data_IF_753558420615
#
_entry.id   IF_753558420615
#
_cell.length_a   1.000
_cell.length_b   1.000
_cell.length_c   1.000
_cell.angle_alpha   90.00
_cell.angle_beta   90.00
_cell.angle_gamma   90.00
#
_symmetry.space_group_name_H-M   'P 1'
#
loop_
_entity.id
_entity.type
_entity.pdbx_description
1 polymer ?
#
# COMPACT_ATOMS: atom_id res chain seq x y z
N UNK A 1 -15.67 -28.10 -4.39
CA UNK A 1 -15.79 -27.01 -3.43
C UNK A 1 -14.57 -26.07 -4.17
N UNK A 2 -15.06 -24.43 -4.98
CA UNK A 2 -13.78 -23.64 -5.17
C UNK A 2 -13.32 -23.05 -3.79
N UNK A 3 -12.11 -23.41 -3.65
CA UNK A 3 -11.13 -23.02 -3.13
C UNK A 3 -11.15 -21.29 -2.78
N UNK A 4 -11.03 -20.67 -2.07
CA UNK A 4 -10.58 -19.42 -2.02
C UNK A 4 -9.78 -18.98 -1.68
N UNK A 5 -8.91 -18.83 -2.38
CA UNK A 5 -7.23 -18.00 -2.50
C UNK A 5 -6.97 -16.45 -1.75
N UNK A 6 -7.42 -16.59 -0.39
CA UNK A 6 -6.58 -15.08 0.31
C UNK A 6 -5.01 -15.07 0.44
N UNK A 7 -4.60 -14.36 -0.37
CA UNK A 7 -3.83 -13.38 0.37
C UNK A 7 -3.46 -12.39 0.77
N UNK A 8 -2.76 -12.30 1.87
CA UNK A 8 -2.80 -11.09 2.40
C UNK A 8 -0.84 -10.75 2.55
N UNK A 9 -0.97 -9.49 2.72
CA UNK A 9 0.61 -9.05 3.10
C UNK A 9 0.56 -7.50 3.70
N UNK A 10 1.93 -7.34 4.27
CA UNK A 10 2.32 -6.48 5.50
C UNK A 10 2.76 -4.79 4.91
N UNK A 11 2.47 -3.82 4.90
CA UNK A 11 3.03 -2.52 5.14
C UNK A 11 3.40 -2.32 6.76
N UNK A 12 5.18 -1.52 6.79
CA UNK A 12 4.92 -0.93 7.72
C UNK A 12 5.20 0.65 7.19
N UNK A 13 4.37 1.12 7.87
CA UNK A 13 3.60 2.74 8.05
C UNK A 13 4.16 3.38 8.87
N UNK A 14 5.35 4.06 8.65
CA UNK A 14 6.03 4.55 10.14
C UNK A 14 6.53 6.26 9.83
N UNK A 15 5.38 6.71 11.10
CA UNK A 15 5.68 8.36 10.89
C UNK A 15 6.24 8.72 12.21
N UNK A 16 6.82 9.57 12.34
CA UNK A 16 7.73 10.08 13.13
C UNK A 16 7.49 11.20 13.97
N UNK A 17 6.71 11.19 15.41
CA UNK A 17 6.21 11.89 16.16
C UNK A 17 4.61 11.71 16.36
N UNK A 18 4.38 10.28 15.98
CA UNK A 18 2.57 10.15 16.00
C UNK A 18 2.52 9.88 17.39
N UNK A 19 2.78 9.86 18.31
CA UNK A 19 2.24 10.44 19.99
C UNK A 19 2.00 11.67 20.04
N UNK A 20 2.15 12.41 19.30
CA UNK A 20 1.64 14.63 19.37
C UNK A 20 0.36 14.28 18.62
N UNK A 21 -1.03 14.95 19.86
CA UNK A 21 -2.31 15.03 19.21
C UNK A 21 -2.51 15.15 17.90
N UNK A 22 -2.31 16.19 17.28
CA UNK A 22 -2.26 16.68 15.71
C UNK A 22 -1.87 15.81 14.94
N UNK A 23 -0.28 14.84 15.20
CA UNK A 23 0.43 14.61 14.21
C UNK A 23 0.00 12.93 14.62
N UNK A 24 -1.56 12.34 15.15
CA UNK A 24 -1.70 11.13 15.59
C UNK A 24 -2.09 10.29 14.00
N UNK A 25 -1.58 8.94 13.59
CA UNK A 25 -2.66 7.90 12.65
C UNK A 25 -3.75 8.25 12.42
N UNK A 26 -4.62 8.23 13.11
CA UNK A 26 -5.94 9.22 13.25
C UNK A 26 -5.73 10.49 12.30
N UNK A 27 -5.47 10.75 12.22
CA UNK A 27 -5.12 12.34 11.54
C UNK A 27 -4.90 12.16 10.41
N UNK A 28 -4.02 11.11 9.72
CA UNK A 28 -3.11 10.98 8.70
C UNK A 28 -3.76 10.14 7.87
N UNK A 29 -4.75 8.84 8.43
CA UNK A 29 -5.65 8.66 7.56
C UNK A 29 -6.56 9.17 7.36
N UNK A 30 -7.27 10.51 8.15
CA UNK A 30 -8.30 11.04 8.10
C UNK A 30 -8.02 12.06 6.74
N UNK A 31 -6.75 12.22 6.50
CA UNK A 31 -6.44 13.08 5.63
C UNK A 31 -6.25 12.28 4.54
N UNK A 32 -5.72 11.23 4.51
CA UNK A 32 -5.35 10.61 3.17
C UNK A 32 -7.13 9.91 2.50
N UNK A 33 -8.48 10.08 3.44
CA UNK A 33 -9.43 9.86 3.01
C UNK A 33 -10.07 10.80 2.61
N UNK A 34 -9.44 11.97 2.54
CA UNK A 34 -10.47 13.16 1.79
C UNK A 34 -10.68 12.82 -0.05
N UNK A 35 -11.47 13.34 -0.49
CA UNK A 35 -11.98 13.48 -1.82
C UNK A 35 -10.95 13.84 -2.62
N UNK A 36 -10.46 14.71 -1.99
CA UNK A 36 -9.03 15.32 -2.90
C UNK A 36 -7.62 14.74 -3.00
N UNK A 37 -7.78 13.97 -2.28
CA UNK A 37 -6.55 12.76 -2.12
C UNK A 37 -6.34 11.68 -2.89
N UNK A 38 -5.74 11.63 -4.13
CA UNK A 38 -5.80 10.49 -5.26
C UNK A 38 -4.36 10.48 -5.63
N UNK A 39 -3.89 9.06 -6.19
CA UNK A 39 -2.62 8.87 -6.17
C UNK A 39 -2.49 8.05 -7.66
N UNK A 40 -2.19 8.76 -8.69
CA UNK A 40 -1.99 8.34 -9.53
C UNK A 40 -1.02 6.98 -10.24
N UNK A 41 -1.29 5.78 -10.24
CA UNK A 41 -0.66 4.12 -10.29
C UNK A 41 0.26 4.12 -11.65
N UNK A 42 -0.52 4.39 -12.45
CA UNK A 42 -0.56 4.45 -14.25
C UNK A 42 -1.02 5.21 -15.05
N UNK A 43 -0.88 4.93 -16.33
CA UNK A 43 -1.48 6.66 -16.95
C UNK A 43 -3.19 6.19 -17.07
N UNK A 44 -3.57 4.89 -17.08
CA UNK A 44 -4.99 4.70 -16.50
C UNK A 44 -6.13 4.85 -15.70
N UNK A 45 -4.87 4.37 -14.32
CA UNK A 45 -5.76 4.20 -13.14
C UNK A 45 -5.15 4.64 -12.23
N UNK A 46 -6.13 5.54 -11.15
CA UNK A 46 -5.60 5.82 -9.91
C UNK A 46 -6.04 4.99 -8.70
N UNK A 47 -6.04 5.17 -7.74
CA UNK A 47 -6.51 4.87 -6.58
C UNK A 47 -6.28 6.19 -4.51
N UNK A 48 -7.58 5.63 -4.09
CA UNK A 48 -7.43 6.83 -2.88
C UNK A 48 -7.78 5.95 -1.74
N UNK A 49 -8.08 6.15 -0.69
CA UNK A 49 -8.57 5.77 0.69
C UNK A 49 -10.09 6.06 0.60
N UNK A 50 -10.53 4.98 0.20
CA UNK A 50 -11.98 4.94 0.32
C UNK A 50 -12.84 4.99 2.14
N UNK A 51 -13.72 3.46 1.74
CA UNK A 51 -14.60 3.78 3.59
C UNK A 51 -13.55 3.02 4.42
N UNK A 52 -13.43 4.23 5.50
CA UNK A 52 -13.04 4.11 6.54
C UNK A 52 -13.34 4.06 7.93
N UNK A 53 -12.60 3.45 9.16
CA UNK A 53 -13.20 3.34 10.11
C UNK A 53 -11.82 3.74 11.13
N UNK A 54 -11.78 4.43 11.87
CA UNK A 54 -9.99 4.60 13.03
C UNK A 54 -10.51 4.14 13.87
N UNK A 55 -12.35 4.15 14.46
CA UNK A 55 -12.56 3.88 15.92
C UNK A 55 -12.55 2.35 16.72
N UNK A 56 -12.15 1.89 15.41
CA UNK A 56 -12.58 0.18 16.04
C UNK A 56 -11.61 -0.28 16.86
N UNK A 57 -11.79 -1.40 18.01
CA UNK A 57 -11.02 -2.22 18.89
C UNK A 57 -11.01 -3.24 19.37
N UNK A 58 -10.08 -4.13 19.46
CA UNK A 58 -10.08 -5.58 19.98
C UNK A 58 -9.49 -5.86 21.49
N UNK A 59 -10.26 -5.96 22.37
CA UNK A 59 -9.35 -5.99 23.79
C UNK A 59 -9.14 -4.69 24.08
N UNK A 60 -7.57 -4.42 23.91
CA UNK A 60 -6.74 -3.46 24.49
C UNK A 60 -6.31 -2.33 22.96
N UNK A 61 -6.32 -3.49 21.82
CA UNK A 61 -6.00 -2.93 20.89
C UNK A 61 -6.54 -2.36 19.42
N UNK A 62 -6.52 -1.05 19.59
CA UNK A 62 -7.00 -0.38 18.27
C UNK A 62 -6.54 -0.59 16.97
N UNK A 63 -7.24 -0.70 15.93
CA UNK A 63 -7.07 -1.09 14.80
C UNK A 63 -8.07 -0.31 13.81
N UNK A 64 -7.57 0.58 12.30
CA UNK A 64 -7.94 0.55 11.50
C UNK A 64 -8.58 -0.41 10.31
N UNK A 65 -10.37 0.29 10.27
CA UNK A 65 -10.83 -0.90 8.94
C UNK A 65 -10.90 0.46 7.77
N UNK A 66 -10.10 -0.33 6.64
CA UNK A 66 -10.55 0.63 5.31
C UNK A 66 -10.61 -0.42 4.66
N UNK A 67 -11.02 0.60 3.26
CA UNK A 67 -10.97 0.25 1.35
C UNK A 67 -9.83 1.43 0.75
N UNK A 68 -9.22 0.69 0.15
CA UNK A 68 -8.22 0.74 -1.08
C UNK A 68 -9.45 1.29 -2.44
N UNK A 69 -9.91 1.90 -2.90
CA UNK A 69 -10.29 2.48 -3.99
C UNK A 69 -9.62 2.46 -4.97
N UNK A 70 -9.58 1.36 -5.77
CA UNK A 70 -8.92 1.64 -7.71
C UNK A 70 -10.11 1.42 -8.64
N UNK A 71 -10.64 2.37 -9.53
CA UNK A 71 -10.40 2.57 -10.68
C UNK A 71 -9.70 3.22 -12.06
N UNK A 72 -10.48 2.88 -12.81
CA UNK A 72 -10.07 3.74 -14.12
C UNK A 72 -10.10 5.27 -14.30
N UNK A 73 -9.17 5.51 -14.82
CA UNK A 73 -9.31 7.22 -14.87
C UNK A 73 -8.94 7.97 -16.66
N UNK A 74 -10.89 7.67 -16.74
CA UNK A 74 -10.48 7.93 -18.08
C UNK A 74 -9.97 9.37 -18.65
N UNK A 75 -9.24 9.34 -19.50
CA UNK A 75 -9.35 10.87 -20.16
C UNK A 75 -10.31 11.42 -21.20
N UNK A 76 -11.50 11.76 -21.17
CA UNK A 76 -12.32 11.90 -22.82
C UNK A 76 -11.72 12.71 -23.40
N UNK A 77 -10.51 13.55 -23.51
CA UNK A 77 -9.68 14.12 -24.81
C UNK A 77 -8.74 13.37 -25.19
N UNK A 78 -8.59 12.34 -24.70
CA UNK A 78 -7.60 11.79 -25.56
C UNK A 78 -8.32 10.77 -26.75
N UNK A 79 -7.51 10.77 -27.51
CA UNK A 79 -8.35 9.70 -28.83
C UNK A 79 -8.59 7.98 -28.91
N UNK A 80 -9.68 8.10 -28.85
CA UNK A 80 -10.61 6.69 -28.57
C UNK A 80 -10.23 5.63 -29.75
N UNK A 81 -10.03 4.40 -29.79
CA UNK A 81 -9.80 3.71 -31.19
C UNK A 81 -11.32 2.97 -31.76
N UNK A 82 -11.70 3.59 -32.68
CA UNK A 82 -13.18 2.70 -33.22
C UNK A 82 -12.83 1.16 -33.45
N UNK A 83 -12.83 0.52 -32.88
CA UNK A 83 -12.66 -1.30 -32.98
C UNK A 83 -13.00 -1.51 -34.47
N UNK A 84 -14.14 -0.94 -35.13
CA UNK A 84 -15.23 -1.82 -35.79
C UNK A 84 -14.08 -1.02 -37.47
N UNK A 85 -13.70 0.40 -36.81
CA UNK A 85 -13.22 0.96 -38.26
C UNK A 85 -11.61 0.96 -38.22
N UNK A 86 -10.91 0.08 -37.33
CA UNK A 86 -9.78 0.37 -36.70
C UNK A 86 -8.95 1.49 -36.47
N UNK A 87 -9.41 3.36 -36.83
CA UNK A 87 -9.19 3.98 -36.64
C UNK A 87 -9.48 4.89 -35.23
N UNK A 88 -8.84 5.83 -35.10
CA UNK A 88 -9.40 6.84 -34.41
C UNK A 88 -10.90 7.76 -34.30
N UNK A 89 -11.37 7.27 -33.19
CA UNK A 89 -12.81 7.92 -33.24
C UNK A 89 -13.11 9.29 -33.72
N UNK A 90 -14.27 9.46 -34.43
CA UNK A 90 -14.72 11.06 -34.65
C UNK A 90 -15.32 11.90 -33.82
N UNK A 91 -15.05 12.98 -34.05
CA UNK A 91 -16.22 13.69 -32.77
C UNK A 91 -17.45 13.35 -32.30
N UNK A 92 -17.89 12.87 -33.54
CA UNK A 92 -19.75 12.52 -33.22
C UNK A 92 -19.59 11.23 -32.58
N UNK A 93 -18.25 9.90 -33.23
CA UNK A 93 -18.32 8.76 -32.03
C UNK A 93 -18.14 8.92 -30.59
N UNK A 94 -16.95 9.89 -30.24
CA UNK A 94 -16.82 10.58 -29.49
C UNK A 94 -17.48 11.10 -28.66
N UNK A 95 -18.89 11.36 -29.00
CA UNK A 95 -20.01 12.21 -28.44
C UNK A 95 -21.09 10.89 -27.53
N UNK A 96 -20.93 10.05 -28.47
CA UNK A 96 -21.20 8.43 -27.59
C UNK A 96 -20.84 7.96 -26.14
N UNK A 97 -19.27 8.65 -26.05
CA UNK A 97 -18.80 8.33 -24.46
C UNK A 97 -18.93 9.17 -23.71
N UNK A 98 -20.23 9.45 -23.73
CA UNK A 98 -20.03 10.70 -22.45
C UNK A 98 -19.88 9.82 -20.97
N UNK A 99 -19.11 9.94 -20.16
CA UNK A 99 -18.75 9.63 -18.51
C UNK A 99 -18.49 10.56 -18.04
N UNK A 100 -19.70 10.83 -17.19
CA UNK A 100 -19.74 11.44 -16.28
C UNK A 100 -18.74 11.70 -14.91
N UNK A 101 -17.77 13.25 -15.17
CA UNK A 101 -16.74 13.10 -14.67
C UNK A 101 -16.12 12.38 -13.03
N UNK A 102 -17.66 11.99 -12.46
CA UNK A 102 -17.58 11.57 -11.17
C UNK A 102 -17.60 10.20 -11.19
N UNK A 103 -18.07 9.63 -12.28
CA UNK A 103 -18.78 8.44 -12.24
C UNK A 103 -17.15 7.51 -12.93
N UNK A 104 -16.43 6.53 -12.18
CA UNK A 104 -15.09 6.11 -12.54
C UNK A 104 -15.45 4.73 -12.52
N UNK A 105 -15.06 3.79 -13.97
CA UNK A 105 -15.25 2.52 -14.18
C UNK A 105 -14.47 1.58 -13.67
N UNK A 106 -14.46 0.43 -13.59
CA UNK A 106 -13.24 -0.41 -13.42
C UNK A 106 -12.93 -0.20 -11.58
N UNK A 107 -14.10 -0.04 -10.69
CA UNK A 107 -14.31 -0.04 -9.37
C UNK A 107 -13.83 -0.99 -8.54
N UNK A 108 -12.55 -1.11 -7.95
CA UNK A 108 -12.52 -2.40 -7.38
C UNK A 108 -12.08 -1.88 -5.87
N UNK A 109 -12.94 -2.55 -5.22
CA UNK A 109 -12.46 -2.43 -3.50
C UNK A 109 -11.74 -3.69 -3.08
N UNK A 110 -10.63 -2.73 -2.26
CA UNK A 110 -9.33 -3.41 -1.76
C UNK A 110 -9.44 -3.30 -0.29
N UNK A 111 -9.74 -4.52 0.51
CA UNK A 111 -9.57 -4.20 1.87
C UNK A 111 -8.62 -3.85 2.77
N UNK A 112 -8.21 -3.49 3.66
CA UNK A 112 -6.67 -3.12 4.32
C UNK A 112 -7.48 -2.97 6.46
N UNK A 113 -6.67 -3.22 6.90
CA UNK A 113 -6.54 -3.91 8.23
C UNK A 113 -4.77 -2.76 8.75
N UNK A 114 -5.07 -1.45 9.10
CA UNK A 114 -4.34 -0.56 10.33
C UNK A 114 -4.47 -1.28 12.03
N UNK A 115 -2.85 -1.32 12.18
CA UNK A 115 -2.24 -1.19 13.56
C UNK A 115 -1.79 -0.21 14.01
N UNK A 116 -2.28 0.90 14.76
CA UNK A 116 -1.36 1.99 14.78
C UNK A 116 0.51 1.45 15.72
N UNK A 117 -0.53 0.49 16.75
CA UNK A 117 0.79 0.18 17.99
C UNK A 117 1.13 -0.61 17.04
N UNK A 118 2.72 -0.59 16.47
CA UNK A 118 3.55 -1.83 15.77
C UNK A 118 3.34 -1.20 14.54
N UNK A 119 2.67 0.21 13.74
CA UNK A 119 2.87 0.64 12.82
C UNK A 119 2.42 -0.23 11.25
N UNK A 120 1.86 -1.44 11.58
CA UNK A 120 1.15 -2.33 10.87
C UNK A 120 -0.19 -1.81 9.87
N UNK A 121 0.53 -2.14 8.39
CA UNK A 121 -1.04 -2.02 7.66
C UNK A 121 -1.13 -3.45 6.70
N UNK A 122 -2.30 -4.56 7.18
CA UNK A 122 -2.47 -5.80 6.41
C UNK A 122 -3.42 -5.21 5.13
N UNK A 123 -3.00 -5.41 4.26
CA UNK A 123 -3.82 -5.33 2.87
C UNK A 123 -4.26 -6.81 2.26
N UNK A 124 -5.26 -6.84 1.88
CA UNK A 124 -5.81 -7.95 0.73
C UNK A 124 -5.27 -7.92 -0.29
N UNK A 125 -4.01 -8.52 -0.63
CA UNK A 125 -3.48 -8.30 -2.28
C UNK A 125 -3.87 -9.56 -3.78
N UNK A 126 -4.78 -10.73 -2.91
CA UNK A 126 -5.64 -11.42 -3.94
C UNK A 126 -6.29 -11.72 -2.87
N UNK A 127 -7.72 -11.52 -4.08
CA UNK A 127 -9.37 -11.68 -4.08
C UNK A 127 -9.63 -12.48 -5.46
N UNK A 128 -9.77 -13.64 -5.29
CA UNK A 128 -10.98 -14.33 -7.01
C UNK A 128 -9.66 -14.13 -7.92
N UNK A 129 -10.04 -12.99 -8.91
CA UNK A 129 -9.39 -12.93 -10.43
C UNK A 129 -8.54 -11.24 -9.97
N UNK A 130 -8.87 -10.72 -8.85
CA UNK A 130 -8.48 -9.23 -8.97
C UNK A 130 -7.38 -9.47 -7.92
N UNK A 131 -6.00 -8.85 -8.56
CA UNK A 131 -4.44 -9.22 -8.22
C UNK A 131 -4.28 -7.19 -7.85
N UNK A 132 -4.35 -7.02 -6.44
CA UNK A 132 -3.19 -5.95 -5.90
C UNK A 132 -1.89 -5.87 -4.73
N UNK A 133 -1.22 -6.35 -5.63
CA UNK A 133 0.47 -6.81 -5.06
C UNK A 133 0.77 -5.81 -4.29
N UNK A 134 1.33 -6.06 -3.34
CA UNK A 134 2.13 -5.68 -2.34
C UNK A 134 3.16 -4.29 -2.76
N UNK A 135 3.73 -4.54 -3.65
CA UNK A 135 4.37 -3.51 -4.30
C UNK A 135 3.88 -2.06 -4.83
N UNK A 136 2.35 -2.52 -5.59
CA UNK A 136 1.40 -1.35 -5.98
C UNK A 136 0.96 -0.91 -4.69
N UNK A 137 1.03 -1.72 -3.49
CA UNK A 137 0.32 -0.91 -2.27
C UNK A 137 1.22 0.37 -1.83
N UNK A 138 2.38 -0.87 -1.62
CA UNK A 138 3.64 0.35 -1.24
C UNK A 138 3.75 2.03 -1.93
N UNK A 139 4.07 1.59 -3.49
CA UNK A 139 3.67 2.83 -4.14
C UNK A 139 2.46 3.31 -4.05
N UNK A 140 1.10 2.66 -3.68
CA UNK A 140 0.03 3.67 -3.23
C UNK A 140 0.31 4.68 -2.14
N UNK A 141 0.51 4.23 -1.51
CA UNK A 141 0.66 4.79 0.21
C UNK A 141 2.06 5.76 0.09
N UNK A 142 3.26 5.53 -0.44
CA UNK A 142 4.48 6.06 -0.99
C UNK A 142 3.63 8.01 -1.65
N UNK A 143 3.12 7.52 -2.82
CA UNK A 143 2.54 8.97 -3.89
C UNK A 143 1.07 9.28 -2.52
N UNK A 144 0.41 8.95 -1.90
CA UNK A 144 -0.88 9.40 -1.11
C UNK A 144 0.48 10.45 -0.22
N UNK A 145 1.07 10.07 1.16
CA UNK A 145 2.12 10.83 1.66
C UNK A 145 3.04 11.64 1.23
N UNK A 146 3.39 11.64 -0.02
CA UNK A 146 4.44 12.54 -0.51
C UNK A 146 2.98 13.72 -1.18
N UNK A 147 1.88 13.84 -1.02
CA UNK A 147 1.03 15.14 -1.54
C UNK A 147 1.50 15.85 -0.20
N UNK A 148 1.26 17.11 -0.89
CA UNK A 148 2.31 18.20 -0.38
C UNK A 148 1.80 18.83 0.72
N UNK A 149 0.25 18.73 0.99
CA UNK A 149 -0.49 18.61 2.05
C UNK A 149 -0.05 18.18 3.37
N UNK A 150 -0.07 16.65 3.06
CA UNK A 150 0.54 15.44 3.97
C UNK A 150 2.32 15.84 4.52
N UNK A 151 2.62 15.44 3.46
CA UNK A 151 4.07 15.87 3.96
C UNK A 151 4.17 16.85 4.56
N UNK A 152 3.80 18.58 4.12
CA UNK A 152 3.93 19.40 5.22
C UNK A 152 3.60 19.51 6.79
N UNK A 153 1.87 18.40 6.59
CA UNK A 153 1.37 18.42 8.16
C UNK A 153 1.92 17.37 9.04
N UNK A 154 2.23 16.05 8.88
CA UNK A 154 3.07 15.15 8.86
C UNK A 154 4.50 15.16 9.05
N UNK A 155 5.28 15.38 8.46
CA UNK A 155 6.61 15.35 8.31
C UNK A 155 7.04 13.91 7.24
N UNK A 156 8.06 13.66 7.70
CA UNK A 156 8.54 12.70 7.18
C UNK A 156 7.52 11.45 7.49
N UNK A 157 7.11 10.36 6.43
CA UNK A 157 6.37 9.25 6.76
C UNK A 157 7.07 8.40 5.72
N UNK A 158 7.61 6.75 6.20
CA UNK A 158 8.46 6.20 6.12
C UNK A 158 7.46 4.70 5.16
N UNK A 159 6.93 4.23 4.29
CA UNK A 159 6.38 2.94 3.90
C UNK A 159 7.37 1.93 3.24
N UNK A 160 7.52 0.88 3.86
CA UNK A 160 8.07 -0.25 3.97
C UNK A 160 8.03 -1.84 3.81
N UNK A 161 7.76 -2.40 2.82
CA UNK A 161 7.15 -4.06 2.88
C UNK A 161 7.20 -4.71 4.02
N UNK A 162 6.94 -5.51 4.63
CA UNK A 162 7.46 -6.27 5.63
C UNK A 162 7.62 -7.45 5.32
N UNK A 163 8.72 -7.94 5.03
CA UNK A 163 8.62 -9.19 4.36
C UNK A 163 8.21 -10.54 5.14
N UNK A 164 7.57 -11.45 4.32
CA UNK A 164 7.32 -12.77 4.89
C UNK A 164 8.34 -13.38 5.68
N UNK A 165 8.50 -13.38 7.10
CA UNK A 165 8.86 -14.15 7.86
C UNK A 165 9.39 -15.51 7.36
N UNK A 166 8.59 -16.55 7.65
CA UNK A 166 8.63 -17.73 6.53
C UNK A 166 9.35 -17.60 5.29
N UNK A 167 9.08 -16.67 4.30
CA UNK A 167 9.20 -16.75 3.05
C UNK A 167 11.00 -15.87 3.26
N UNK A 168 11.56 -15.27 4.14
CA UNK A 168 12.70 -14.48 4.32
C UNK A 168 13.97 -16.13 5.43
N UNK A 169 12.40 -16.72 6.47
CA UNK A 169 12.93 -17.73 6.50
C UNK A 169 14.08 -18.52 5.63
N UNK A 170 13.21 -19.02 5.13
CA UNK A 170 12.99 -20.44 3.50
C UNK A 170 14.31 -19.91 2.44
N UNK A 171 14.24 -18.64 2.40
CA UNK A 171 15.43 -17.87 1.68
C UNK A 171 16.56 -17.92 2.46
N UNK A 172 16.66 -17.48 3.57
CA UNK A 172 18.01 -18.18 5.11
C UNK A 172 18.36 -18.85 4.33
N UNK A 173 17.65 -20.21 4.68
CA UNK A 173 17.88 -21.97 4.81
C UNK A 173 18.15 -22.26 3.83
N UNK A 174 18.22 -21.21 2.54
CA UNK A 174 18.75 -22.22 1.12
C UNK A 174 20.08 -21.92 0.84
N UNK A 175 21.01 -23.48 0.74
CA UNK A 175 22.16 -23.87 0.72
C UNK A 175 23.10 -23.20 -0.78
N UNK A 176 22.00 -22.79 -1.88
CA UNK A 176 22.51 -22.50 -3.00
C UNK A 176 22.33 -21.10 -3.93
N UNK A 177 22.32 -20.67 -2.38
CA UNK A 177 22.58 -18.68 -2.46
C UNK A 177 23.78 -18.10 -1.94
N UNK A 178 24.75 -17.70 -2.71
CA UNK A 178 25.96 -17.55 -2.43
C UNK A 178 26.29 -15.79 -1.88
N UNK A 179 24.92 -15.13 -2.31
CA UNK A 179 25.24 -14.14 -1.63
C UNK A 179 23.61 -13.37 -1.38
N UNK A 180 23.55 -13.18 0.06
CA UNK A 180 21.83 -12.27 0.38
C UNK A 180 22.17 -11.00 0.52
N UNK A 181 21.78 -9.96 -0.20
CA UNK A 181 21.61 -8.49 0.09
C UNK A 181 20.40 -8.55 0.72
N UNK A 182 20.50 -8.10 2.13
CA UNK A 182 19.10 -7.85 2.83
C UNK A 182 19.40 -6.50 3.35
N UNK A 183 18.66 -5.39 2.43
CA UNK A 183 18.27 -3.84 3.20
C UNK A 183 17.09 -3.98 4.04
N UNK A 184 17.96 -3.92 5.22
CA UNK A 184 17.26 -3.95 6.97
C UNK A 184 17.40 -2.16 7.23
N UNK A 185 15.99 -1.89 6.85
CA UNK A 185 15.89 -0.82 6.97
C UNK A 185 15.20 -0.80 8.50
N UNK A 186 16.14 -0.05 9.72
CA UNK A 186 15.88 -0.24 11.20
C UNK A 186 14.31 0.23 11.02
N UNK A 187 13.46 -0.93 11.54
CA UNK A 187 12.60 -0.69 12.24
C UNK A 187 12.48 0.32 13.63
N UNK A 188 12.14 1.37 13.63
CA UNK A 188 11.69 2.77 14.31
C UNK A 188 12.18 2.22 15.89
N UNK A 189 13.06 2.81 16.74
CA UNK A 189 13.08 2.57 18.01
C UNK A 189 12.52 2.33 19.19
N UNK A 190 11.10 2.71 19.06
CA UNK A 190 10.47 2.19 19.54
C UNK A 190 9.63 0.74 19.59
N UNK A 191 9.83 -0.04 18.48
CA UNK A 191 9.45 -0.92 18.32
C UNK A 191 10.39 -2.15 18.62
N UNK A 192 12.06 -2.15 19.54
CA UNK A 192 12.85 -2.88 19.82
C UNK A 192 12.15 -4.26 21.10
N UNK A 193 12.07 -5.36 20.16
CA UNK A 193 11.67 -6.33 21.11
C UNK A 193 12.04 -7.83 20.42
N UNK A 194 11.48 -8.28 19.33
CA UNK A 194 11.53 -9.77 19.59
C UNK A 194 12.31 -10.08 18.28
N UNK A 195 11.77 -9.70 16.77
CA UNK A 195 11.89 -10.38 15.53
C UNK A 195 13.18 -9.94 15.39
N UNK A 196 13.73 -9.15 15.71
CA UNK A 196 15.39 -7.99 14.91
C UNK A 196 16.28 -8.53 15.57
N UNK A 197 16.29 -9.20 16.91
CA UNK A 197 17.23 -9.95 17.51
C UNK A 197 17.37 -11.30 17.21
N UNK A 198 16.39 -11.57 17.28
CA UNK A 198 16.12 -13.31 16.55
C UNK A 198 16.93 -13.00 15.26
N UNK A 199 16.78 -12.53 14.19
CA UNK A 199 17.20 -12.00 13.14
C UNK A 199 18.75 -12.12 13.24
N UNK A 200 19.14 -11.03 13.88
CA UNK A 200 20.45 -10.80 14.26
C UNK A 200 21.37 -11.33 14.81
N UNK A 201 20.77 -12.29 15.81
CA UNK A 201 21.40 -13.91 16.15
C UNK A 201 21.66 -14.61 15.10
N UNK A 202 20.54 -14.93 14.68
CA UNK A 202 20.69 -15.90 13.02
C UNK A 202 21.91 -15.81 12.25
N UNK A 203 21.89 -14.27 11.97
CA UNK A 203 22.59 -13.21 10.84
C UNK A 203 24.24 -13.65 11.35
N UNK A 204 24.58 -13.29 12.89
CA UNK A 204 25.95 -13.84 13.50
C UNK A 204 26.04 -15.27 13.54
N UNK A 205 25.56 -16.10 14.10
CA UNK A 205 25.48 -17.24 14.06
C UNK A 205 26.25 -17.81 12.52
N UNK A 206 26.27 -17.05 11.05
CA UNK A 206 26.24 -17.49 9.34
C UNK A 206 27.29 -16.72 9.28
N UNK A 207 28.23 -15.44 9.85
CA UNK A 207 29.16 -14.63 9.33
C UNK A 207 28.62 -13.95 8.40
N UNK A 208 27.55 -13.51 8.52
CA UNK A 208 26.94 -12.60 7.12
C UNK A 208 27.40 -11.15 7.77
N UNK A 209 27.96 -10.36 7.10
CA UNK A 209 28.15 -8.98 6.98
C UNK A 209 27.27 -8.22 6.68
N UNK A 210 26.97 -6.72 7.56
CA UNK A 210 26.18 -6.14 7.94
C UNK A 210 26.99 -5.18 6.77
N UNK A 211 26.15 -4.31 5.74
CA UNK A 211 27.11 -3.10 5.14
C UNK A 211 26.43 -1.74 5.70
N UNK A 212 27.11 -0.97 6.24
CA UNK A 212 26.08 0.28 6.21
C UNK A 212 25.93 1.11 5.31
N UNK A 213 24.92 1.55 4.68
CA UNK A 213 25.01 2.75 4.32
C UNK A 213 24.50 3.27 4.86
#
# INVERSE_FOLDING_TARGET
MTKIRLEIAVLNIAMHNHDKGELSYENLFHTLNNDDVEAQLDETHAACIGELNVSKQYGEQRYFLGQIYKYAKIDPERDCLNTRTKKAATDEEKKSLIVPKHLRPHFVKIPFVFIPKGHRLYIQTKHKQNLFGITKAKKLFELLIQSKEISQKFGDIEVTIEPDSAEVERLINRNDIDKLIVDIVRPNPDDIGCVEQTLLEKMKKRNLKKTKN
#
